data_IF_372302218779
#
_entry.id   IF_372302218779
#
_cell.length_a   1.000
_cell.length_b   1.000
_cell.length_c   1.000
_cell.angle_alpha   90.00
_cell.angle_beta   90.00
_cell.angle_gamma   90.00
#
_symmetry.space_group_name_H-M   'P 1'
#
loop_
_entity.id
_entity.type
_entity.pdbx_description
1 polymer ?
#
# COMPACT_ATOMS: atom_id res chain seq x y z
N UNK A 1 20.36 -1.16 8.30
CA UNK A 1 20.39 -2.78 8.07
C UNK A 1 19.70 -2.91 7.37
N UNK A 2 19.96 -3.51 6.45
CA UNK A 2 19.10 -4.25 5.23
C UNK A 2 18.10 -5.34 5.77
N UNK A 3 17.12 -5.75 5.47
CA UNK A 3 16.55 -6.73 5.82
C UNK A 3 16.60 -7.99 5.03
N UNK A 4 16.42 -9.03 5.43
CA UNK A 4 16.77 -10.00 4.88
C UNK A 4 15.54 -10.31 3.78
N UNK A 5 16.06 -11.03 2.38
CA UNK A 5 15.56 -11.62 1.69
C UNK A 5 13.99 -12.71 2.53
N UNK A 6 14.67 -13.16 3.77
CA UNK A 6 13.69 -13.97 4.52
C UNK A 6 12.41 -13.35 4.72
N UNK A 7 12.92 -11.97 5.52
CA UNK A 7 12.04 -11.66 6.53
C UNK A 7 11.00 -10.61 5.45
N UNK A 8 11.56 -10.31 4.18
CA UNK A 8 10.60 -9.55 3.36
C UNK A 8 9.52 -10.21 2.73
N UNK A 9 10.08 -11.53 2.51
CA UNK A 9 9.09 -12.46 2.35
C UNK A 9 7.94 -13.02 3.54
N UNK A 10 8.40 -12.94 4.49
CA UNK A 10 7.80 -13.00 5.68
C UNK A 10 6.68 -12.33 6.06
N UNK A 11 7.23 -10.82 5.75
CA UNK A 11 6.26 -9.72 6.00
C UNK A 11 5.23 -9.57 4.92
N UNK A 12 5.46 -10.13 3.53
CA UNK A 12 4.92 -10.14 2.48
C UNK A 12 3.79 -11.19 2.83
N UNK A 13 3.77 -12.14 3.19
CA UNK A 13 2.72 -13.54 3.81
C UNK A 13 2.32 -13.04 4.61
N UNK A 14 2.30 -12.05 5.72
CA UNK A 14 1.32 -11.71 6.95
C UNK A 14 0.45 -10.68 6.34
N UNK A 15 1.02 -9.88 5.21
CA UNK A 15 0.17 -8.94 4.01
C UNK A 15 -1.09 -9.67 3.42
N UNK A 16 -0.70 -11.02 3.03
CA UNK A 16 -1.89 -11.95 2.22
C UNK A 16 -3.38 -11.85 2.49
N UNK A 17 -3.60 -11.99 4.43
CA UNK A 17 -4.79 -12.01 4.45
C UNK A 17 -5.44 -10.73 4.52
N UNK A 18 -4.90 -9.96 4.14
CA UNK A 18 -5.33 -8.13 3.88
C UNK A 18 -5.55 -8.08 2.51
N UNK A 19 -4.57 -8.27 1.71
CA UNK A 19 -5.13 -7.92 0.49
C UNK A 19 -6.34 -9.05 0.07
N UNK A 20 -6.49 -10.61 0.04
CA UNK A 20 -7.70 -11.48 0.11
C UNK A 20 -8.79 -11.03 0.59
N UNK A 21 -8.80 -9.96 1.94
CA UNK A 21 -9.98 -9.50 2.62
C UNK A 21 -10.89 -8.85 1.30
N UNK A 22 -10.13 -8.13 0.95
CA UNK A 22 -10.38 -6.28 -0.49
C UNK A 22 -10.39 -6.42 -1.62
N UNK A 23 -9.75 -7.72 -1.64
CA UNK A 23 -9.57 -7.85 -3.57
C UNK A 23 -10.53 -7.78 -4.02
N UNK A 24 -10.76 -7.10 -5.10
CA UNK A 24 -12.33 -7.07 -6.11
C UNK A 24 -13.19 -5.53 -5.32
N UNK A 25 -12.80 -5.34 -4.28
CA UNK A 25 -13.56 -4.31 -3.48
C UNK A 25 -13.50 -3.20 -3.91
N UNK A 26 -14.54 -1.85 -3.86
CA UNK A 26 -14.37 -0.87 -4.27
C UNK A 26 -13.77 0.36 -2.97
N UNK A 27 -13.12 0.64 -2.78
CA UNK A 27 -12.14 0.89 -1.80
C UNK A 27 -12.06 2.82 -2.30
N UNK A 28 -12.65 3.27 -1.28
CA UNK A 28 -12.83 5.48 -1.48
C UNK A 28 -12.15 5.41 -0.79
N UNK A 29 -11.20 6.20 -1.30
CA UNK A 29 -10.16 6.94 -0.59
C UNK A 29 -10.12 8.48 -0.76
N UNK A 30 -9.93 8.86 0.72
CA UNK A 30 -10.06 10.78 0.85
C UNK A 30 -9.07 10.92 0.71
N UNK A 31 -7.96 12.08 -0.28
CA UNK A 31 -7.39 12.68 -0.20
C UNK A 31 -7.50 14.10 -0.23
N UNK A 32 -6.47 14.73 0.89
CA UNK A 32 -6.62 15.82 1.27
C UNK A 32 -5.44 16.45 2.46
N UNK A 33 -5.83 17.94 2.47
CA UNK A 33 -4.82 18.13 3.71
C UNK A 33 -3.22 17.92 3.19
N UNK A 34 -2.20 17.87 4.11
CA UNK A 34 -0.56 17.88 4.31
C UNK A 34 -0.30 17.12 3.58
N UNK A 35 -1.12 15.68 2.64
CA UNK A 35 -0.64 14.94 1.70
C UNK A 35 -0.71 15.36 0.59
N UNK A 36 -1.39 16.60 0.44
CA UNK A 36 -1.39 17.28 -1.03
C UNK A 36 -0.40 18.07 -1.30
N UNK A 37 0.14 19.02 -0.12
CA UNK A 37 1.31 19.72 -0.45
C UNK A 37 2.86 19.56 -0.01
N UNK A 38 2.78 18.70 1.10
CA UNK A 38 4.08 18.02 0.79
C UNK A 38 4.38 16.67 -0.57
N UNK A 39 5.66 17.20 -0.91
CA UNK A 39 5.93 16.27 -2.50
C UNK A 39 5.99 14.63 -1.94
N UNK A 40 6.80 14.58 -0.89
CA UNK A 40 7.15 12.99 -0.14
C UNK A 40 5.63 12.46 0.26
N UNK A 41 4.87 13.27 0.49
CA UNK A 41 3.56 12.77 0.93
C UNK A 41 2.61 12.21 0.05
N UNK A 42 3.17 13.01 -0.99
CA UNK A 42 1.95 13.12 -1.93
C UNK A 42 2.92 11.97 -2.84
N UNK A 43 4.03 11.42 -3.35
CA UNK A 43 4.49 10.47 -3.73
C UNK A 43 4.07 8.92 -3.39
N UNK A 44 4.11 9.16 -1.62
CA UNK A 44 3.67 8.07 -0.81
C UNK A 44 2.69 7.71 -1.27
N UNK A 45 1.51 8.60 -0.79
CA UNK A 45 -0.23 8.14 -1.00
C UNK A 45 0.21 7.80 -2.72
N UNK A 46 0.40 8.46 -3.51
CA UNK A 46 0.01 7.67 -5.23
C UNK A 46 0.78 6.68 -5.06
N UNK A 47 2.01 5.90 -4.62
CA UNK A 47 2.47 4.65 -4.85
C UNK A 47 1.78 3.65 -3.86
N UNK A 48 0.99 3.95 -2.56
CA UNK A 48 0.20 3.20 -2.12
C UNK A 48 -1.11 3.13 -2.91
N UNK A 49 -1.40 3.75 -3.75
CA UNK A 49 -2.80 3.60 -4.46
C UNK A 49 -2.78 2.44 -5.91
N UNK A 50 -1.47 2.86 -6.40
CA UNK A 50 -0.48 1.99 -7.28
C UNK A 50 -0.80 0.59 -6.58
N UNK A 51 -0.03 0.79 -5.51
CA UNK A 51 -0.04 -0.66 -4.86
C UNK A 51 -1.28 -1.49 -4.76
N UNK A 52 -2.05 -1.04 -4.02
CA UNK A 52 -3.61 -1.52 -3.89
C UNK A 52 -3.75 -1.79 -5.21
N UNK A 53 -4.09 -1.06 -6.63
CA UNK A 53 -4.33 -1.35 -7.58
C UNK A 53 -3.97 -2.35 -8.34
N UNK A 54 -2.27 -2.74 -8.18
CA UNK A 54 -1.92 -4.02 -8.42
C UNK A 54 -1.76 -5.25 -7.57
N UNK A 55 -2.62 -5.22 -6.35
CA UNK A 55 -2.76 -6.23 -5.67
C UNK A 55 -4.36 -6.79 -5.94
N UNK A 56 -4.74 -6.03 -6.56
CA UNK A 56 -6.02 -6.06 -6.89
C UNK A 56 -7.25 -6.01 -5.89
N UNK A 57 -6.71 -4.42 -5.37
CA UNK A 57 -8.06 -3.60 -4.49
C UNK A 57 -8.08 -2.42 -4.91
#
# INVERSE_FOLDING_TARGET
>A
MGISNGDRAHVLVQAMPYIKKWAGETIVVKYGGNAMINPELKEAVMNDIVLMQLVGI
#
